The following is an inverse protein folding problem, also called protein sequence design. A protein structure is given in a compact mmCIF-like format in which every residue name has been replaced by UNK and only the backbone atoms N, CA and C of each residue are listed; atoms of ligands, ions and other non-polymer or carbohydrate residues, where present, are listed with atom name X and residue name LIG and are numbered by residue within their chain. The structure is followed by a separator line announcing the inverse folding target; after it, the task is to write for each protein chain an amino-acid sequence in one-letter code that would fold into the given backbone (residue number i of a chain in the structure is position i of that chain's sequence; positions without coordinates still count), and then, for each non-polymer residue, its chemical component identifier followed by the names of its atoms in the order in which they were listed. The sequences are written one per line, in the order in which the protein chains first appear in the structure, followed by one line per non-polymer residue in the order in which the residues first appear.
data_IF_405235951145
#
_entry.id   IF_405235951145
#
_cell.length_a   1.000
_cell.length_b   1.000
_cell.length_c   1.000
_cell.angle_alpha   90.00
_cell.angle_beta   90.00
_cell.angle_gamma   90.00
#
_symmetry.space_group_name_H-M   'P 1'
#
loop_
_entity.id
_entity.type
_entity.pdbx_description
1 polymer ?
#
# COMPACT_ATOMS: atom_id res chain seq x y z
N UNK A 1 -26.36 -18.73 -24.98
CA UNK A 1 -26.49 -18.09 -24.37
C UNK A 1 -25.94 -16.43 -24.94
N UNK A 2 -26.69 -16.41 -25.68
CA UNK A 2 -26.79 -14.95 -26.83
C UNK A 2 -28.08 -13.82 -26.98
N UNK A 3 -28.55 -13.83 -26.21
CA UNK A 3 -30.03 -13.19 -25.78
C UNK A 3 -29.48 -11.98 -25.05
N UNK A 4 -28.31 -11.18 -25.26
CA UNK A 4 -28.71 -10.07 -24.09
C UNK A 4 -28.00 -8.82 -25.32
N UNK A 5 -29.03 -8.63 -25.73
CA UNK A 5 -28.64 -7.00 -26.83
C UNK A 5 -30.09 -6.61 -27.32
N UNK A 6 -31.01 -5.96 -26.62
CA UNK A 6 -31.96 -4.47 -26.45
C UNK A 6 -32.43 -5.20 -27.78
N UNK A 7 -33.31 -6.17 -27.85
CA UNK A 7 -34.36 -6.68 -29.03
C UNK A 7 -35.63 -6.64 -28.41
N UNK A 8 -36.48 -5.93 -27.95
CA UNK A 8 -37.81 -5.60 -27.88
C UNK A 8 -38.21 -5.27 -29.08
N UNK A 9 -38.24 -6.84 -29.69
CA UNK A 9 -39.15 -6.16 -31.24
C UNK A 9 -40.88 -7.12 -30.94
N UNK A 10 -41.32 -5.78 -31.66
CA UNK A 10 -42.95 -5.83 -31.19
C UNK A 10 -43.32 -6.72 -33.40
N UNK A 11 -43.99 -7.30 -32.73
CA UNK A 11 -44.92 -7.48 -33.90
C UNK A 11 -45.56 -6.68 -34.64
N UNK A 12 -45.22 -6.28 -36.05
CA UNK A 12 -45.97 -5.67 -36.78
C UNK A 12 -47.63 -5.43 -37.09
N UNK A 13 -48.01 -7.11 -37.30
CA UNK A 13 -49.10 -7.63 -37.14
C UNK A 13 -49.82 -6.85 -35.66
N UNK A 14 -49.35 -6.82 -34.80
CA UNK A 14 -49.49 -6.60 -32.98
C UNK A 14 -49.92 -4.81 -33.06
N UNK A 15 -49.02 -4.15 -33.98
CA UNK A 15 -48.76 -2.50 -33.96
C UNK A 15 -49.96 -2.23 -34.63
N UNK A 16 -50.43 -2.94 -36.01
CA UNK A 16 -51.30 -2.92 -36.97
C UNK A 16 -52.51 -2.72 -35.85
N UNK A 17 -52.62 -3.93 -35.15
CA UNK A 17 -54.04 -4.17 -34.83
C UNK A 17 -54.49 -3.14 -33.47
N UNK A 18 -53.65 -3.04 -32.81
CA UNK A 18 -53.54 -2.46 -32.07
C UNK A 18 -53.72 -0.84 -32.44
N UNK A 19 -53.37 -0.14 -33.09
CA UNK A 19 -53.62 1.42 -34.14
C UNK A 19 -55.04 0.60 -34.44
N UNK A 20 -55.59 -0.44 -34.92
CA UNK A 20 -56.77 0.19 -35.62
C UNK A 20 -57.95 0.41 -34.36
N UNK A 21 -57.45 -0.57 -33.37
CA UNK A 21 -58.31 -0.59 -32.36
C UNK A 21 -58.27 0.21 -31.80
N UNK A 22 -57.35 1.24 -31.48
CA UNK A 22 -57.14 2.90 -30.88
C UNK A 22 -57.93 3.76 -31.94
N UNK A 23 -58.07 3.55 -32.87
CA UNK A 23 -58.70 4.66 -33.70
C UNK A 23 -60.03 4.67 -33.60
N UNK A 24 -60.35 3.00 -33.77
CA UNK A 24 -61.46 2.80 -33.62
C UNK A 24 -62.62 3.03 -31.93
N UNK A 25 -61.98 3.10 -31.31
CA UNK A 25 -61.99 3.45 -29.84
C UNK A 25 -62.22 5.19 -29.77
N UNK A 26 -60.76 6.06 -30.51
CA UNK A 26 -61.42 7.20 -30.26
C UNK A 26 -62.61 7.55 -31.06
N UNK A 27 -62.45 6.95 -32.15
CA UNK A 27 -63.69 7.65 -33.37
C UNK A 27 -65.19 7.18 -32.48
N UNK A 28 -65.35 6.20 -31.45
CA UNK A 28 -66.86 5.76 -30.66
C UNK A 28 -66.35 6.43 -29.77
N UNK A 29 -65.52 7.26 -29.14
CA UNK A 29 -65.52 8.31 -27.85
C UNK A 29 -66.02 9.61 -28.57
N UNK A 30 -65.42 10.22 -29.49
CA UNK A 30 -66.10 11.08 -30.76
C UNK A 30 -67.55 11.53 -30.65
N UNK A 31 -67.81 9.89 -31.63
CA UNK A 31 -69.26 9.78 -31.29
C UNK A 31 -69.97 9.82 -30.46
N UNK A 32 -69.79 8.76 -29.00
CA UNK A 32 -70.65 8.94 -28.26
C UNK A 32 -70.77 10.65 -26.96
N UNK A 33 -69.60 11.41 -27.43
CA UNK A 33 -69.17 13.04 -26.87
C UNK A 33 -70.62 13.33 -27.69
N UNK A 34 -70.34 13.02 -28.86
CA UNK A 34 -70.79 14.53 -29.77
C UNK A 34 -73.00 14.03 -29.37
N UNK A 35 -73.24 12.80 -29.14
CA UNK A 35 -74.22 12.02 -28.67
C UNK A 35 -75.17 12.39 -27.92
N UNK A 36 -74.05 12.96 -26.67
CA UNK A 36 -74.56 13.11 -25.53
C UNK A 36 -75.64 14.08 -25.16
N UNK A 37 -76.62 14.15 -25.11
CA UNK A 37 -77.42 15.31 -24.28
C UNK A 37 -77.28 16.43 -24.14
N UNK A 38 -75.99 16.56 -23.27
CA UNK A 38 -75.63 17.75 -22.14
C UNK A 38 -74.60 18.45 -22.96
N UNK A 39 -74.15 18.08 -24.26
CA UNK A 39 -73.30 18.63 -25.08
C UNK A 39 -73.87 19.97 -26.15
N UNK A 40 -73.74 21.44 -25.24
CA UNK A 40 -73.97 22.49 -25.65
C UNK A 40 -73.15 22.85 -27.11
N UNK A 41 -72.28 22.32 -27.52
CA UNK A 41 -71.22 22.51 -28.50
C UNK A 41 -72.05 22.50 -29.94
N UNK A 42 -71.46 23.78 -30.72
CA UNK A 42 -71.75 24.06 -31.86
C UNK A 42 -71.83 23.10 -32.63
N UNK A 43 -72.16 22.95 -34.03
CA UNK A 43 -72.24 22.33 -34.73
C UNK A 43 -70.59 22.58 -35.61
N UNK A 44 -70.62 23.52 -35.50
CA UNK A 44 -68.86 23.76 -36.11
C UNK A 44 -68.19 23.20 -35.47
N UNK A 45 -68.13 23.50 -34.02
CA UNK A 45 -67.13 23.02 -33.06
C UNK A 45 -67.15 21.05 -33.23
N UNK A 46 -68.07 20.46 -33.27
CA UNK A 46 -68.14 18.95 -33.93
C UNK A 46 -67.69 18.90 -34.97
N UNK A 47 -67.55 19.19 -36.16
CA UNK A 47 -67.04 19.61 -37.24
C UNK A 47 -65.90 19.97 -37.23
N UNK A 48 -65.76 20.81 -36.39
CA UNK A 48 -63.42 21.05 -36.77
C UNK A 48 -63.14 19.53 -35.84
N UNK A 49 -63.81 18.97 -34.47
CA UNK A 49 -63.00 17.78 -33.95
C UNK A 49 -63.24 16.67 -34.52
N UNK A 50 -64.09 16.31 -36.05
CA UNK A 50 -63.86 15.41 -36.59
C UNK A 50 -62.91 15.35 -37.77
N UNK A 51 -62.75 16.56 -38.06
CA UNK A 51 -61.27 17.03 -38.91
C UNK A 51 -59.93 16.61 -38.33
N UNK A 52 -59.82 17.12 -37.06
CA UNK A 52 -58.75 16.42 -36.29
C UNK A 52 -58.85 15.23 -36.33
N UNK A 53 -59.63 14.35 -35.66
CA UNK A 53 -59.78 13.31 -35.92
C UNK A 53 -58.72 12.49 -36.86
N UNK A 54 -59.75 12.90 -37.90
CA UNK A 54 -59.80 12.57 -39.24
C UNK A 54 -58.07 12.50 -40.05
N UNK A 55 -57.40 13.89 -39.41
CA UNK A 55 -56.37 14.64 -39.68
C UNK A 55 -55.16 13.72 -39.03
N UNK A 56 -55.55 13.15 -37.86
CA UNK A 56 -54.70 12.52 -36.62
C UNK A 56 -54.37 11.36 -37.15
N UNK A 57 -55.40 10.48 -37.39
CA UNK A 57 -55.98 9.36 -38.28
C UNK A 57 -54.78 8.93 -39.20
N UNK A 58 -55.31 9.84 -40.01
CA UNK A 58 -54.33 9.75 -41.34
C UNK A 58 -53.12 9.82 -41.27
N UNK A 59 -52.74 10.44 -40.17
CA UNK A 59 -51.48 10.90 -39.84
C UNK A 59 -50.48 9.79 -39.13
N UNK A 60 -51.37 8.76 -38.44
CA UNK A 60 -50.80 7.37 -37.64
C UNK A 60 -51.16 6.61 -39.28
N UNK A 61 -51.58 6.11 -39.30
CA UNK A 61 -51.49 5.06 -40.67
C UNK A 61 -50.67 5.75 -41.72
N UNK A 62 -50.70 6.93 -42.45
CA UNK A 62 -48.77 7.19 -42.86
C UNK A 62 -47.89 6.42 -42.87
N UNK A 63 -47.73 6.66 -41.19
CA UNK A 63 -46.52 6.22 -40.65
C UNK A 63 -46.63 4.38 -40.31
N UNK A 64 -47.48 4.27 -40.64
CA UNK A 64 -48.07 2.81 -40.07
C UNK A 64 -47.30 2.19 -41.42
N UNK A 65 -47.82 2.84 -42.69
CA UNK A 65 -47.25 2.49 -44.34
C UNK A 65 -45.64 2.55 -44.43
N UNK A 66 -45.36 3.54 -44.09
CA UNK A 66 -44.11 3.65 -44.13
C UNK A 66 -43.35 2.61 -43.41
N UNK A 67 -43.55 1.93 -42.13
CA UNK A 67 -43.49 0.80 -41.49
C UNK A 67 -43.48 -0.44 -41.96
N UNK A 68 -44.48 -0.48 -42.48
CA UNK A 68 -45.03 -1.66 -43.34
C UNK A 68 -43.60 -2.04 -44.70
N UNK A 69 -43.38 -0.58 -45.49
CA UNK A 69 -42.07 -0.81 -46.22
C UNK A 69 -41.15 -1.45 -45.87
N UNK A 70 -40.99 -0.29 -45.29
CA UNK A 70 -39.79 -1.21 -43.95
C UNK A 70 -39.52 -2.69 -43.77
N UNK A 71 -40.52 -2.81 -43.14
CA UNK A 71 -40.66 -4.23 -42.93
C UNK A 71 -40.31 -5.54 -43.93
N UNK A 72 -40.76 -4.80 -45.37
CA UNK A 72 -39.63 -5.73 -46.21
C UNK A 72 -38.30 -6.00 -46.33
N UNK A 73 -37.46 -4.99 -45.66
CA UNK A 73 -36.20 -5.62 -45.43
C UNK A 73 -35.91 -5.79 -43.88
N UNK A 74 -36.84 -6.55 -43.12
CA UNK A 74 -36.37 -7.06 -42.09
C UNK A 74 -35.63 -8.22 -42.26
N UNK A 75 -35.49 -9.12 -42.95
CA UNK A 75 -34.65 -10.54 -43.28
C UNK A 75 -33.07 -9.91 -43.77
N UNK A 76 -33.07 -8.76 -44.43
CA UNK A 76 -31.46 -8.13 -44.18
C UNK A 76 -31.07 -7.61 -43.07
N UNK A 77 -31.98 -6.76 -42.37
CA UNK A 77 -31.74 -6.16 -41.22
C UNK A 77 -31.28 -7.56 -40.07
N UNK A 78 -31.66 -8.60 -40.32
CA UNK A 78 -31.91 -9.52 -39.02
C UNK A 78 -30.26 -10.21 -39.58
N UNK A 79 -30.02 -10.33 -40.62
CA UNK A 79 -28.80 -10.90 -41.03
C UNK A 79 -27.59 -10.17 -40.92
N UNK A 80 -27.87 -8.79 -41.11
CA UNK A 80 -26.82 -7.57 -40.50
C UNK A 80 -26.41 -7.56 -39.12
N UNK A 81 -27.33 -7.89 -38.59
CA UNK A 81 -27.60 -8.25 -36.88
C UNK A 81 -26.79 -9.48 -36.54
N UNK A 82 -27.34 -10.62 -36.46
CA UNK A 82 -26.41 -11.64 -36.68
C UNK A 82 -24.86 -11.54 -37.45
N UNK A 83 -24.56 -10.85 -38.43
CA UNK A 83 -23.30 -10.59 -38.92
C UNK A 83 -22.70 -9.28 -37.43
N UNK A 84 -23.24 -8.58 -37.12
CA UNK A 84 -22.94 -7.57 -35.88
C UNK A 84 -22.54 -8.74 -34.69
N UNK A 85 -23.83 -8.89 -34.36
CA UNK A 85 -23.09 -10.36 -33.22
C UNK A 85 -21.89 -11.00 -33.09
N UNK A 86 -21.97 -11.76 -34.19
CA UNK A 86 -20.36 -12.55 -34.71
C UNK A 86 -19.40 -11.70 -34.67
N UNK A 87 -19.25 -10.61 -35.12
CA UNK A 87 -17.94 -9.64 -35.38
C UNK A 87 -17.81 -9.07 -33.74
N UNK A 88 -18.60 -8.76 -32.78
CA UNK A 88 -18.82 -8.36 -31.50
C UNK A 88 -17.78 -9.78 -30.83
N UNK A 89 -18.70 -10.63 -30.85
CA UNK A 89 -18.13 -12.11 -30.51
C UNK A 89 -16.22 -12.14 -30.84
N UNK A 90 -16.28 -12.14 -31.82
CA UNK A 90 -14.66 -12.32 -32.52
C UNK A 90 -13.87 -11.30 -31.70
N UNK A 91 -13.99 -9.88 -31.77
CA UNK A 91 -13.64 -8.95 -31.16
C UNK A 91 -13.36 -9.19 -29.51
N UNK A 92 -14.13 -9.52 -29.00
CA UNK A 92 -14.53 -10.12 -28.01
C UNK A 92 -13.35 -11.36 -27.35
N UNK A 93 -13.28 -12.35 -28.40
CA UNK A 93 -12.52 -13.42 -28.37
C UNK A 93 -10.94 -12.67 -28.27
N UNK A 94 -10.76 -11.83 -29.25
CA UNK A 94 -9.36 -11.42 -29.35
C UNK A 94 -8.68 -10.48 -28.29
N UNK A 95 -9.86 -9.55 -27.78
CA UNK A 95 -9.25 -9.36 -26.65
C UNK A 95 -9.27 -10.17 -24.91
N UNK A 96 -10.42 -11.16 -25.01
CA UNK A 96 -9.41 -12.69 -23.75
C UNK A 96 -8.39 -13.36 -24.65
N UNK A 97 -8.62 -13.55 -25.89
CA UNK A 97 -6.58 -14.55 -26.32
C UNK A 97 -5.42 -13.36 -25.61
N UNK A 98 -5.58 -12.16 -26.11
CA UNK A 98 -4.38 -11.24 -25.48
C UNK A 98 -4.41 -11.28 -24.25
N UNK A 99 -5.31 -11.04 -23.16
CA UNK A 99 -5.82 -11.33 -21.61
C UNK A 99 -5.35 -11.99 -20.91
N UNK A 100 -4.96 -13.65 -21.68
CA UNK A 100 -4.98 -15.42 -21.72
C UNK A 100 -3.34 -15.28 -21.84
N UNK A 101 -2.94 -14.49 -23.34
CA UNK A 101 -1.59 -14.68 -23.79
C UNK A 101 -0.65 -13.91 -22.56
N UNK A 102 -0.82 -12.66 -21.70
CA UNK A 102 -0.35 -12.09 -20.74
C UNK A 102 -0.11 -12.93 -19.86
N UNK A 103 -1.18 -13.26 -19.33
CA UNK A 103 -1.37 -14.13 -17.84
C UNK A 103 -0.72 -15.65 -17.86
N UNK A 104 -0.42 -15.81 -19.19
CA UNK A 104 -0.12 -17.08 -19.48
C UNK A 104 1.70 -17.18 -19.35
N UNK A 105 2.02 -15.82 -19.75
CA UNK A 105 3.49 -15.37 -19.45
C UNK A 105 4.20 -15.30 -18.24
N UNK A 106 3.65 -14.89 -17.17
CA UNK A 106 3.65 -14.42 -15.73
C UNK A 106 3.49 -16.11 -15.24
N UNK A 107 2.73 -16.68 -15.58
CA UNK A 107 2.74 -18.22 -15.48
C UNK A 107 4.13 -19.24 -15.64
N UNK A 108 4.34 -18.70 -16.85
CA UNK A 108 5.26 -19.45 -17.06
C UNK A 108 6.95 -18.45 -16.76
N UNK A 109 6.91 -17.77 -16.07
CA UNK A 109 8.13 -17.06 -15.94
C UNK A 109 8.17 -17.75 -14.72
N UNK A 110 7.14 -17.90 -13.95
CA UNK A 110 7.30 -19.00 -12.11
C UNK A 110 7.52 -20.68 -12.42
N UNK A 111 7.13 -21.06 -13.79
CA UNK A 111 7.47 -22.01 -14.24
C UNK A 111 9.18 -22.53 -14.47
N UNK A 112 9.81 -21.66 -14.88
CA UNK A 112 10.83 -21.43 -15.07
C UNK A 112 11.93 -21.60 -13.62
N UNK A 113 12.87 -22.55 -13.75
CA UNK A 113 13.45 -22.55 -12.91
C UNK A 113 14.42 -21.61 -12.75
N UNK A 114 15.33 -20.87 -11.67
CA UNK A 114 16.01 -19.67 -11.24
C UNK A 114 17.15 -20.45 -11.88
N UNK A 115 17.91 -19.12 -12.21
CA UNK A 115 19.59 -19.37 -12.44
C UNK A 115 20.08 -19.79 -10.78
N UNK A 116 20.48 -21.50 -10.68
CA UNK A 116 21.49 -21.88 -9.19
C UNK A 116 22.62 -20.94 -9.23
N UNK A 117 23.09 -20.34 -8.52
CA UNK A 117 24.13 -19.84 -8.16
C UNK A 117 25.38 -20.54 -7.22
N UNK A 118 25.67 -21.51 -8.18
CA UNK A 118 26.46 -22.95 -7.94
C UNK A 118 28.05 -22.50 -7.03
N UNK A 119 28.58 -21.35 -7.47
CA UNK A 119 29.68 -20.88 -6.84
C UNK A 119 29.66 -20.46 -5.32
N UNK A 120 28.60 -19.82 -5.49
CA UNK A 120 28.20 -19.30 -4.00
C UNK A 120 28.06 -20.35 -3.19
N UNK A 121 27.17 -21.36 -3.34
CA UNK A 121 27.23 -22.33 -2.42
C UNK A 121 27.86 -23.12 -2.58
N UNK A 122 29.26 -23.48 -3.52
CA UNK A 122 30.61 -23.61 -3.16
C UNK A 122 31.15 -23.54 -2.02
N UNK A 123 31.48 -21.90 -2.07
CA UNK A 123 31.56 -20.74 -1.00
C UNK A 123 31.21 -21.30 -0.03
N UNK A 124 30.38 -20.83 0.21
CA UNK A 124 29.37 -21.50 1.72
C UNK A 124 29.71 -22.50 2.06
N UNK A 125 29.75 -23.95 1.46
CA UNK A 125 29.85 -25.15 2.00
C UNK A 125 31.36 -25.11 2.19
N UNK A 126 32.62 -24.69 1.89
CA UNK A 126 32.95 -25.00 1.77
C UNK A 126 34.14 -23.87 2.99
N UNK A 127 33.56 -22.61 3.05
CA UNK A 127 34.56 -21.49 3.68
C UNK A 127 33.72 -21.41 4.98
N UNK A 128 32.13 -22.34 5.11
CA UNK A 128 31.17 -21.99 6.41
C UNK A 128 30.65 -20.58 5.82
N UNK A 129 30.66 -19.75 4.91
CA UNK A 129 30.55 -18.23 4.95
C UNK A 129 30.68 -17.46 3.63
N UNK A 130 29.92 -16.58 3.49
CA UNK A 130 29.62 -15.89 2.30
C UNK A 130 30.68 -14.78 2.22
N UNK A 131 31.79 -14.82 1.32
CA UNK A 131 32.79 -13.74 1.10
C UNK A 131 32.61 -12.37 0.53
N UNK A 132 31.61 -12.26 -0.61
CA UNK A 132 31.24 -11.31 -1.05
C UNK A 132 30.15 -10.90 -0.53
N UNK A 133 29.79 -10.89 0.53
CA UNK A 133 29.16 -9.94 1.74
C UNK A 133 29.98 -8.65 1.78
N UNK A 134 29.19 -7.22 1.48
CA UNK A 134 29.10 -6.38 1.79
C UNK A 134 29.98 -6.47 3.40
N UNK A 135 30.86 -5.69 3.79
CA UNK A 135 31.45 -5.48 5.43
C UNK A 135 30.13 -4.91 6.28
N UNK A 136 29.98 -3.79 5.65
CA UNK A 136 28.84 -3.08 6.22
C UNK A 136 27.47 -3.77 7.08
N UNK A 137 27.56 -5.54 6.65
CA UNK A 137 26.29 -5.95 7.47
C UNK A 137 26.98 -6.43 8.76
N UNK A 138 28.08 -6.34 8.66
CA UNK A 138 28.48 -7.01 10.23
C UNK A 138 28.37 -5.63 11.28
N UNK A 139 28.83 -4.66 11.02
CA UNK A 139 28.11 -3.39 11.34
C UNK A 139 26.50 -3.09 11.89
N UNK A 140 25.65 -4.01 11.58
CA UNK A 140 24.11 -3.99 11.90
C UNK A 140 24.32 -5.66 12.59
N UNK A 141 24.54 -6.01 12.83
CA UNK A 141 24.41 -7.93 13.82
C UNK A 141 25.51 -7.69 14.54
N UNK A 142 25.21 -7.34 15.88
CA UNK A 142 25.58 -7.61 16.82
C UNK A 142 27.16 -8.31 17.05
N UNK A 143 28.46 -7.07 17.43
CA UNK A 143 29.23 -7.43 17.69
C UNK A 143 29.44 -8.85 18.53
N UNK A 144 30.43 -9.92 18.02
CA UNK A 144 30.32 -11.29 18.64
C UNK A 144 31.32 -10.80 20.06
N UNK A 145 30.76 -11.33 21.32
CA UNK A 145 31.45 -11.29 22.36
C UNK A 145 32.84 -11.72 22.07
N UNK A 146 33.90 -11.03 22.55
CA UNK A 146 35.58 -11.36 22.41
C UNK A 146 35.60 -12.68 23.13
N UNK A 147 36.55 -13.65 22.40
CA UNK A 147 37.07 -14.75 23.31
C UNK A 147 37.96 -14.61 24.58
N UNK A 148 37.61 -15.41 25.83
CA UNK A 148 38.27 -14.74 26.84
C UNK A 148 40.03 -14.82 26.97
N UNK A 149 40.35 -15.75 25.78
CA UNK A 149 41.89 -15.79 25.43
C UNK A 149 41.67 -14.26 24.31
N UNK A 150 41.10 -13.13 24.37
CA UNK A 150 41.54 -12.45 23.63
C UNK A 150 41.51 -11.31 24.40
N UNK A 151 40.16 -11.36 25.54
CA UNK A 151 40.14 -10.23 26.45
C UNK A 151 41.41 -9.90 27.23
N UNK A 152 42.12 -10.88 27.53
CA UNK A 152 43.59 -11.03 28.42
C UNK A 152 44.32 -9.11 27.70
N UNK A 153 45.02 -9.73 26.74
CA UNK A 153 45.88 -9.27 26.48
C UNK A 153 45.01 -7.99 25.86
N UNK A 154 43.84 -7.99 25.28
CA UNK A 154 43.45 -6.45 24.93
C UNK A 154 42.83 -5.59 26.32
N UNK A 155 42.67 -5.96 27.38
CA UNK A 155 42.97 -5.27 28.91
C UNK A 155 44.14 -4.82 29.05
N UNK A 156 45.18 -5.36 28.72
CA UNK A 156 46.70 -5.32 28.79
C UNK A 156 47.15 -3.91 27.98
N UNK A 157 46.91 -4.11 26.51
CA UNK A 157 46.75 -3.14 25.79
C UNK A 157 46.65 -1.60 26.34
N UNK A 158 44.67 -1.80 26.54
CA UNK A 158 44.23 -0.72 27.27
C UNK A 158 44.84 -0.33 28.24
N UNK A 159 45.02 -1.03 29.23
CA UNK A 159 46.24 -0.32 30.40
C UNK A 159 47.28 0.56 29.58
N UNK A 160 48.05 -0.05 28.57
CA UNK A 160 48.88 0.93 28.11
C UNK A 160 48.64 1.88 27.60
N UNK A 161 47.53 1.72 27.03
CA UNK A 161 47.02 2.95 26.53
C UNK A 161 46.31 4.04 27.72
N UNK A 162 45.53 3.89 28.42
CA UNK A 162 45.23 4.67 29.76
C UNK A 162 46.62 5.50 30.07
N UNK A 163 47.80 4.31 30.84
CA UNK A 163 48.89 4.98 31.02
C UNK A 163 49.07 6.22 30.09
N UNK A 164 49.29 6.70 29.12
CA UNK A 164 49.58 7.06 28.06
C UNK A 164 48.97 8.55 28.09
N UNK A 165 48.03 8.11 28.16
CA UNK A 165 46.68 9.30 28.27
C UNK A 165 46.78 10.09 29.60
N UNK A 166 47.06 9.11 30.70
CA UNK A 166 47.22 9.93 31.72
C UNK A 166 48.51 10.48 32.17
N UNK A 167 49.43 10.37 31.17
CA UNK A 167 50.80 11.56 31.51
C UNK A 167 50.93 12.35 30.40
N UNK A 168 49.82 12.27 29.58
CA UNK A 168 49.37 13.70 28.38
C UNK A 168 48.30 14.72 29.70
N UNK A 169 47.70 14.54 30.22
CA UNK A 169 47.13 15.24 30.93
C UNK A 169 47.61 15.48 32.25
N UNK A 170 47.82 17.10 32.53
CA UNK A 170 47.75 17.99 33.70
C UNK A 170 47.00 17.53 34.67
N UNK A 171 47.00 16.62 35.47
CA UNK A 171 46.78 16.35 36.62
C UNK A 171 45.93 17.61 37.92
N UNK A 172 44.68 17.68 38.14
CA UNK A 172 44.89 18.56 39.36
C UNK A 172 45.68 18.13 40.53
N UNK A 173 46.57 19.01 41.75
CA UNK A 173 47.35 18.51 42.82
C UNK A 173 46.41 17.60 43.88
N UNK A 174 44.94 17.59 43.75
CA UNK A 174 44.31 17.29 45.06
C UNK A 174 44.09 15.51 44.56
N UNK A 175 44.55 14.84 43.52
CA UNK A 175 44.85 13.52 43.31
C UNK A 175 45.46 12.89 44.75
N UNK A 176 45.27 12.64 45.29
CA UNK A 176 46.37 11.71 46.26
C UNK A 176 46.55 10.63 45.12
N UNK A 177 45.83 9.89 44.74
CA UNK A 177 46.35 8.40 44.17
C UNK A 177 45.88 7.99 42.71
N UNK A 178 46.59 7.59 41.69
CA UNK A 178 46.22 7.07 41.00
C UNK A 178 46.58 5.62 40.91
N UNK A 179 45.55 4.16 40.48
CA UNK A 179 45.90 3.05 39.89
C UNK A 179 45.36 2.90 38.84
N UNK A 180 46.16 1.75 37.60
CA UNK A 180 45.46 1.57 36.41
C UNK A 180 45.50 0.18 37.20
N UNK A 181 44.35 -0.30 36.24
CA UNK A 181 43.47 -2.51 36.64
C UNK A 181 43.00 -2.69 35.30
N UNK A 182 43.13 -3.72 34.81
CA UNK A 182 41.99 -4.61 33.86
C UNK A 182 41.14 -3.58 32.64
N UNK A 183 41.76 -2.50 32.28
CA UNK A 183 41.48 -1.49 31.84
C UNK A 183 40.68 -0.08 32.30
N UNK A 184 40.84 -0.18 33.66
CA UNK A 184 39.97 1.10 34.27
C UNK A 184 41.09 1.81 34.96
N UNK A 185 40.88 3.31 35.09
CA UNK A 185 41.73 4.21 35.44
C UNK A 185 41.33 4.44 36.77
N UNK A 186 41.50 4.41 38.30
CA UNK A 186 41.30 5.12 39.07
C UNK A 186 42.12 5.73 39.52
N UNK A 187 40.94 6.83 39.83
CA UNK A 187 41.28 7.99 40.70
C UNK A 187 40.88 8.58 41.84
N UNK A 188 41.67 8.51 43.18
CA UNK A 188 41.56 8.62 44.01
C UNK A 188 41.76 10.38 44.92
N UNK A 189 40.96 10.92 45.45
CA UNK A 189 40.97 12.13 46.29
C UNK A 189 40.61 11.44 47.74
N UNK A 190 41.85 11.67 48.82
CA UNK A 190 41.37 11.63 50.34
C UNK A 190 40.27 11.89 50.73
N UNK A 191 39.40 11.70 51.36
CA UNK A 191 38.36 12.07 52.37
C UNK A 191 37.09 12.50 51.38
N UNK A 192 37.18 12.84 49.77
CA UNK A 192 36.79 13.04 49.03
C UNK A 192 35.58 12.08 48.09
N UNK A 193 36.47 11.58 47.15
CA UNK A 193 35.29 10.83 46.16
C UNK A 193 36.80 9.48 45.08
N UNK A 194 36.17 8.82 44.89
CA UNK A 194 37.12 7.87 43.82
C UNK A 194 36.12 7.67 42.91
N UNK A 195 36.73 7.95 41.64
CA UNK A 195 36.44 7.61 40.05
C UNK A 195 36.58 6.37 39.23
N UNK A 196 35.84 6.01 38.86
CA UNK A 196 36.65 5.02 37.68
C UNK A 196 36.34 5.37 36.48
N UNK A 197 36.91 5.36 35.46
CA UNK A 197 37.47 5.98 34.40
C UNK A 197 37.91 5.03 33.15
N UNK A 198 37.09 4.88 31.85
CA UNK A 198 37.98 4.26 30.74
C UNK A 198 37.93 5.10 29.47
N UNK A 199 38.70 4.61 28.76
CA UNK A 199 38.99 5.69 27.49
C UNK A 199 37.73 4.89 26.16
N UNK A 200 36.84 5.44 25.04
CA UNK A 200 36.06 5.15 24.70
C UNK A 200 34.35 5.30 24.61
N UNK A 201 34.46 6.76 23.59
CA UNK A 201 32.95 7.18 24.48
C UNK A 201 32.56 7.01 22.44
N UNK A 202 31.03 6.30 22.00
CA UNK A 202 30.69 6.85 20.52
C UNK A 202 31.27 6.58 19.69
N UNK A 203 32.25 5.76 19.95
CA UNK A 203 33.23 5.38 18.58
C UNK A 203 34.49 6.18 18.63
N UNK A 204 34.77 6.50 19.08
CA UNK A 204 35.96 7.75 19.92
C UNK A 204 36.87 7.25 21.05
N UNK A 205 38.12 6.33 20.27
CA UNK A 205 39.01 5.95 21.40
C UNK A 205 39.82 7.04 22.10
N UNK A 206 39.73 8.08 22.08
CA UNK A 206 40.63 9.50 23.16
C UNK A 206 39.83 9.95 24.05
N UNK A 207 38.25 9.72 23.89
CA UNK A 207 37.65 10.71 25.52
C UNK A 207 37.35 9.48 26.49
N UNK A 208 37.74 10.39 27.59
CA UNK A 208 37.13 9.42 28.78
C UNK A 208 35.80 9.56 29.13
N UNK A 209 35.39 7.79 29.00
CA UNK A 209 34.40 7.43 30.50
C UNK A 209 33.82 7.63 31.15
N UNK A 210 33.18 8.03 32.60
CA UNK A 210 33.08 7.71 33.64
C UNK A 210 32.64 6.24 33.63
N UNK A 211 32.77 5.30 34.30
CA UNK A 211 32.35 3.95 34.76
C UNK A 211 31.44 3.99 36.06
N UNK A 212 32.31 5.02 36.65
CA UNK A 212 31.39 4.57 38.38
C UNK A 212 32.26 5.67 38.94
N UNK A 213 31.41 6.48 39.99
CA UNK A 213 32.34 7.67 41.21
C UNK A 213 31.50 6.57 42.22
N UNK A 214 32.59 6.36 43.89
CA UNK A 214 31.98 6.55 45.05
C UNK A 214 32.51 7.75 45.53
N UNK A 215 31.27 8.09 46.33
CA UNK A 215 31.74 9.27 47.32
C UNK A 215 32.43 8.85 48.91
N UNK A 216 33.49 9.36 48.97
CA UNK A 216 34.05 9.20 50.72
C UNK A 216 33.80 9.90 51.59
N UNK A 217 32.97 11.19 51.40
CA UNK A 217 32.28 12.08 52.18
C UNK A 217 31.15 11.23 52.63
N UNK A 218 31.02 11.61 54.30
CA UNK A 218 30.07 11.52 55.32
C UNK A 218 30.49 11.76 56.58
N UNK A 219 29.62 12.33 56.95
CA UNK A 219 28.91 13.01 58.02
C UNK A 219 29.22 12.09 59.83
N UNK A 220 30.12 12.08 61.00
CA UNK A 220 30.34 11.67 62.16
C UNK A 220 29.09 10.77 62.75
N UNK A 221 28.12 10.81 62.24
CA UNK A 221 26.91 10.38 62.31
C UNK A 221 26.43 8.83 61.45
N UNK A 222 27.32 7.53 61.64
CA UNK A 222 26.97 6.26 60.75
C UNK A 222 27.02 7.03 59.14
N UNK A 223 27.06 5.37 59.05
CA UNK A 223 27.72 4.95 57.24
C UNK A 223 26.27 5.70 56.82
N UNK A 224 26.00 6.42 56.28
CA UNK A 224 25.06 7.48 55.15
C UNK A 224 25.06 6.54 54.03
N UNK A 225 24.38 4.89 54.44
CA UNK A 225 23.81 3.93 52.98
C UNK A 225 22.75 4.83 52.60
N UNK A 226 23.30 5.38 51.26
CA UNK A 226 22.30 5.42 49.83
C UNK A 226 21.65 4.42 50.06
N UNK A 227 20.70 4.47 50.59
CA UNK A 227 20.03 2.98 50.08
C UNK A 227 19.80 3.22 48.60
N UNK A 228 19.95 2.46 47.85
CA UNK A 228 19.11 1.61 46.51
C UNK A 228 19.21 3.09 45.50
N UNK A 229 19.91 3.95 44.99
CA UNK A 229 19.95 5.11 44.17
C UNK A 229 20.67 4.45 42.91
N UNK A 230 19.54 4.02 42.33
CA UNK A 230 19.61 3.65 40.91
C UNK A 230 20.69 3.48 39.97
N UNK A 231 21.13 2.27 39.63
CA UNK A 231 21.74 1.96 38.44
C UNK A 231 21.40 2.72 37.29
N UNK A 232 22.00 4.66 37.44
CA UNK A 232 21.68 5.08 36.23
C UNK A 232 22.48 5.03 35.46
N UNK A 233 22.62 4.23 34.74
CA UNK A 233 24.10 3.95 33.93
C UNK A 233 23.91 5.82 33.18
N UNK A 234 25.26 6.26 33.61
CA UNK A 234 24.90 7.78 32.52
C UNK A 234 24.83 7.37 31.92
N UNK A 235 24.33 7.28 30.41
CA UNK A 235 24.17 6.75 29.53
C UNK A 235 23.08 5.88 28.67
N UNK A 236 21.98 6.98 28.52
CA UNK A 236 20.43 6.90 28.18
C UNK A 236 20.17 8.22 27.80
N UNK A 237 20.05 9.39 29.04
CA UNK A 237 19.55 10.25 28.91
C UNK A 237 19.87 11.76 28.35
N UNK A 238 21.04 11.76 27.76
CA UNK A 238 21.61 13.23 27.05
C UNK A 238 21.42 12.64 25.43
N UNK A 239 20.47 11.23 25.03
CA UNK A 239 20.80 10.72 23.88
C UNK A 239 19.20 11.19 23.14
N UNK A 240 18.69 12.41 23.77
CA UNK A 240 17.77 12.54 23.09
C UNK A 240 17.27 14.43 22.45
N UNK A 241 18.16 15.28 22.83
CA UNK A 241 18.46 16.23 22.38
C UNK A 241 19.64 17.06 21.14
N UNK A 242 20.14 15.96 20.58
CA UNK A 242 21.56 16.18 19.64
C UNK A 242 20.77 15.59 18.45
N UNK A 243 19.40 15.51 17.72
CA UNK A 243 18.77 15.12 16.60
C UNK A 243 18.34 16.36 16.05
N UNK A 244 19.00 17.63 15.67
CA UNK A 244 18.65 18.47 14.52
C UNK A 244 19.68 18.61 13.80
#
# INVERSE_FOLDING_TARGET
MAAELGQQTVEFSALVRRSAEDSYLALKELVERSRAPEDQRSDSEKKIDLLKFIAKTRQRMLRLHVLAKWCQQVPLIQYCQQLAATLSSHDTCFTQTADSLFYMHEGLQHARAPIFDVPSAIEILLLGGYKRLPKCIEDLVIQSTLSEDEQKPTLKKLDTILRSKLLEVVLPKEISKVTISDGIAVLRVDGEFKVFLTLGYRGHLSLWRILHIELLVGEKSGTIKLEETRRYALGDDLERNGCN
#
